data_IF_069928961993
#
_entry.id   IF_069928961993
#
_cell.length_a   1.000
_cell.length_b   1.000
_cell.length_c   1.000
_cell.angle_alpha   90.00
_cell.angle_beta   90.00
_cell.angle_gamma   90.00
#
_symmetry.space_group_name_H-M   'P 1'
#
loop_
_entity.id
_entity.type
_entity.pdbx_description
1 polymer ?
#
# COMPACT_ATOMS: atom_id res chain seq x y z
N UNK A 1 -14.96 -22.41 -18.07
CA UNK A 1 -14.87 -20.97 -18.58
C UNK A 1 -14.21 -19.64 -18.30
N UNK A 2 -12.98 -19.43 -18.65
CA UNK A 2 -12.29 -18.52 -18.55
C UNK A 2 -12.70 -16.95 -18.51
N UNK A 3 -12.84 -16.55 -17.76
CA UNK A 3 -12.34 -14.96 -17.26
C UNK A 3 -11.10 -14.13 -18.04
N UNK A 4 -11.41 -13.44 -18.74
CA UNK A 4 -10.37 -13.05 -19.35
C UNK A 4 -9.84 -11.87 -18.84
N UNK A 5 -8.93 -11.78 -18.18
CA UNK A 5 -7.99 -10.79 -17.25
C UNK A 5 -7.50 -9.57 -18.18
N UNK A 6 -8.43 -8.80 -18.04
CA UNK A 6 -8.44 -7.38 -18.50
C UNK A 6 -7.22 -6.74 -17.98
N UNK A 7 -6.48 -5.86 -19.23
CA UNK A 7 -5.08 -5.22 -19.00
C UNK A 7 -5.68 -4.18 -18.34
N UNK A 8 -4.71 -4.15 -16.71
CA UNK A 8 -5.10 -2.90 -15.97
C UNK A 8 -3.37 -2.35 -16.96
N UNK A 9 -3.51 -1.45 -16.93
CA UNK A 9 -2.63 -0.18 -17.30
C UNK A 9 -2.47 0.83 -16.65
N UNK A 10 -2.26 0.62 -15.18
CA UNK A 10 -2.37 2.20 -14.43
C UNK A 10 -1.68 3.30 -14.84
N UNK A 11 -2.27 4.49 -15.31
CA UNK A 11 -1.75 5.42 -15.58
C UNK A 11 -0.90 5.97 -15.41
N UNK A 12 -0.22 6.65 -15.88
CA UNK A 12 1.59 7.16 -15.58
C UNK A 12 1.42 8.17 -14.79
N UNK A 13 1.33 8.31 -13.17
CA UNK A 13 1.10 9.84 -12.04
C UNK A 13 2.96 9.66 -11.92
N UNK A 14 3.30 10.28 -12.92
CA UNK A 14 4.19 11.29 -12.37
C UNK A 14 4.14 12.58 -11.46
N UNK A 15 4.25 11.95 -10.24
CA UNK A 15 3.94 13.09 -9.36
C UNK A 15 5.78 12.96 -8.94
N UNK A 16 6.34 13.83 -9.18
CA UNK A 16 7.72 14.09 -8.46
C UNK A 16 7.58 15.15 -7.13
N UNK A 17 7.07 14.37 -5.89
CA UNK A 17 7.30 14.46 -4.66
C UNK A 17 8.51 14.73 -4.21
N UNK A 18 9.06 16.15 -4.10
CA UNK A 18 10.41 16.78 -3.66
C UNK A 18 9.77 17.08 -2.10
N UNK A 19 10.14 16.42 -1.23
CA UNK A 19 9.64 16.84 0.15
C UNK A 19 9.06 15.95 1.21
N UNK A 20 9.30 14.96 1.97
CA UNK A 20 8.80 14.29 3.17
C UNK A 20 7.47 15.26 3.61
N UNK A 21 7.61 16.53 3.92
CA UNK A 21 6.16 17.46 4.67
C UNK A 21 5.46 17.61 3.70
N UNK A 22 5.78 17.74 2.72
CA UNK A 22 4.36 17.99 1.47
C UNK A 22 3.42 16.49 1.72
N UNK A 23 4.12 15.15 1.56
CA UNK A 23 3.71 13.94 1.18
C UNK A 23 2.41 14.01 2.46
N UNK A 24 2.62 14.47 4.02
CA UNK A 24 1.60 14.19 4.98
C UNK A 24 0.48 14.44 5.14
N UNK A 25 0.60 16.01 4.52
CA UNK A 25 -0.53 16.88 4.11
C UNK A 25 -1.23 16.29 3.51
N UNK A 26 -1.19 15.70 2.21
CA UNK A 26 -1.90 15.16 1.49
C UNK A 26 -2.79 13.63 1.30
N UNK A 27 -2.06 12.93 2.56
CA UNK A 27 -2.36 11.95 2.63
C UNK A 27 -2.82 11.37 4.42
N UNK A 28 -3.13 12.40 4.86
CA UNK A 28 -3.65 12.00 5.93
C UNK A 28 -5.02 12.01 6.22
N UNK A 29 -5.25 11.01 7.27
CA UNK A 29 -6.68 9.96 7.46
C UNK A 29 -7.45 10.69 8.54
N UNK A 30 -6.74 11.42 9.26
CA UNK A 30 -7.09 12.15 10.49
C UNK A 30 -6.87 11.17 11.62
N UNK A 31 -6.59 10.01 11.34
CA UNK A 31 -6.21 9.02 12.47
C UNK A 31 -4.73 9.01 12.80
N UNK A 32 -3.89 9.29 13.66
CA UNK A 32 -2.66 9.40 14.21
C UNK A 32 -1.82 8.00 13.69
N UNK A 33 -2.58 6.81 14.21
CA UNK A 33 -2.30 5.43 14.13
C UNK A 33 -2.11 5.16 12.73
N UNK A 34 -2.81 5.53 11.78
CA UNK A 34 -2.88 5.17 10.24
C UNK A 34 -2.39 5.98 9.84
N UNK A 35 -2.01 6.96 10.01
CA UNK A 35 -1.27 8.22 9.54
C UNK A 35 0.12 7.48 9.19
N UNK A 36 0.41 7.23 10.66
CA UNK A 36 2.20 7.06 11.27
C UNK A 36 2.27 5.19 10.57
N UNK A 37 1.07 4.65 10.40
CA UNK A 37 1.56 2.93 9.54
C UNK A 37 1.83 3.50 8.07
N UNK A 38 1.08 4.28 7.58
CA UNK A 38 1.45 5.02 5.68
C UNK A 38 2.96 5.18 5.92
N UNK A 39 3.23 5.99 6.66
CA UNK A 39 4.99 6.77 6.70
C UNK A 39 5.43 5.48 6.97
N UNK A 40 5.30 4.57 7.73
CA UNK A 40 6.13 3.57 7.69
C UNK A 40 6.55 2.87 6.90
N UNK A 41 5.12 2.43 6.23
CA UNK A 41 5.36 1.77 4.55
C UNK A 41 6.20 2.63 3.91
N UNK A 42 5.89 3.70 3.77
CA UNK A 42 6.73 4.28 2.29
C UNK A 42 8.39 4.83 2.65
N UNK A 43 8.89 4.87 4.20
CA UNK A 43 9.75 4.59 4.65
C UNK A 43 10.74 3.16 4.56
N UNK A 44 9.58 2.35 4.44
CA UNK A 44 9.90 0.66 4.21
C UNK A 44 10.39 0.78 2.77
N UNK A 45 9.15 1.07 1.70
CA UNK A 45 10.05 1.39 0.05
C UNK A 45 11.14 2.50 -0.11
N UNK A 46 11.17 3.11 0.42
CA UNK A 46 12.82 3.88 0.21
C UNK A 46 14.05 3.44 0.56
N UNK A 47 14.01 2.25 1.80
CA UNK A 47 14.77 1.64 2.44
C UNK A 47 15.12 0.41 1.10
N UNK A 48 14.00 -0.50 1.37
CA UNK A 48 14.15 -1.32 0.12
C UNK A 48 14.82 -0.70 -1.03
N UNK A 49 14.28 0.20 -1.91
CA UNK A 49 14.84 1.10 -2.96
C UNK A 49 16.59 1.27 -2.50
N UNK A 50 17.24 1.57 -1.35
CA UNK A 50 18.22 1.75 -1.24
C UNK A 50 19.69 0.75 -1.16
N UNK A 51 18.36 -0.66 -1.03
CA UNK A 51 19.20 -1.94 -0.46
C UNK A 51 19.99 -2.18 -2.06
N UNK A 52 21.48 -2.23 -1.58
CA UNK A 52 22.50 -3.24 -2.54
C UNK A 52 22.06 -4.68 -2.71
N UNK A 53 22.17 -5.28 -3.73
CA UNK A 53 22.22 -6.99 -3.90
C UNK A 53 21.06 -7.54 -3.66
N UNK A 54 21.01 -8.67 -2.81
CA UNK A 54 19.90 -9.43 -3.08
C UNK A 54 18.67 -8.36 -1.82
N UNK A 55 17.66 -8.24 -2.86
CA UNK A 55 16.25 -7.44 -2.41
C UNK A 55 15.34 -7.87 -1.58
N UNK A 56 15.37 -9.37 -2.23
CA UNK A 56 14.09 -10.12 -2.18
C UNK A 56 13.77 -10.37 -0.77
N UNK A 57 14.53 -10.48 0.27
CA UNK A 57 14.33 -10.80 1.86
C UNK A 57 13.55 -9.52 2.12
N UNK A 58 13.82 -8.50 2.15
CA UNK A 58 13.22 -6.66 1.89
C UNK A 58 12.40 -6.37 1.98
N UNK A 59 11.94 -6.88 0.24
CA UNK A 59 10.54 -6.95 -0.16
C UNK A 59 9.65 -7.85 0.03
N UNK A 60 10.21 -9.04 0.73
CA UNK A 60 8.97 -9.83 1.28
C UNK A 60 8.32 -9.36 2.85
N UNK A 61 9.21 -8.82 3.54
CA UNK A 61 9.33 -7.95 4.58
C UNK A 61 8.37 -6.84 4.83
N UNK A 62 8.09 -6.05 3.28
CA UNK A 62 7.83 -4.92 2.71
C UNK A 62 6.02 -5.41 2.96
N UNK A 63 6.44 -6.72 1.99
CA UNK A 63 4.72 -6.62 1.61
C UNK A 63 4.04 -7.46 2.51
N UNK A 64 4.70 -7.84 3.90
CA UNK A 64 3.79 -8.37 4.93
C UNK A 64 3.36 -7.22 6.30
N UNK A 65 4.72 -5.94 5.95
CA UNK A 65 4.41 -5.14 6.66
C UNK A 65 2.80 -4.17 6.17
N UNK A 66 2.78 -4.44 4.80
CA UNK A 66 1.21 -3.98 4.32
C UNK A 66 0.42 -4.47 4.58
N UNK A 67 0.33 -6.13 4.27
CA UNK A 67 -0.66 -6.83 4.90
C UNK A 67 -0.70 -6.79 6.51
N UNK A 68 -0.05 -6.21 7.17
CA UNK A 68 -0.28 -6.21 8.66
C UNK A 68 -0.92 -4.83 8.84
N UNK A 69 -1.11 -3.61 8.05
CA UNK A 69 -1.47 -2.59 8.38
C UNK A 69 -2.98 -2.98 7.63
N UNK A 70 -3.12 -3.13 6.58
CA UNK A 70 -5.00 -3.68 6.43
C UNK A 70 -5.67 -4.34 7.67
N UNK A 71 -4.59 -5.44 8.02
CA UNK A 71 -5.42 -5.50 9.43
C UNK A 71 -5.34 -4.82 10.42
N UNK A 72 -4.53 -4.13 10.85
CA UNK A 72 -4.22 -2.91 12.17
C UNK A 72 -5.28 -2.14 11.81
N UNK A 73 -5.33 -1.64 10.48
CA UNK A 73 -6.60 -0.31 10.02
C UNK A 73 -7.72 -0.72 11.09
N UNK A 74 -8.57 -2.14 10.44
CA UNK A 74 -9.80 -2.83 11.23
C UNK A 74 -9.93 -2.18 12.30
N UNK A 75 -8.85 -2.65 12.80
CA UNK A 75 -8.77 -3.14 14.66
C UNK A 75 -9.08 -0.99 14.99
N UNK A 76 -7.84 -0.47 14.74
CA UNK A 76 -7.71 1.09 14.92
C UNK A 76 -9.33 1.30 14.38
N UNK A 77 -9.73 0.91 13.64
CA UNK A 77 -11.23 2.14 13.28
C UNK A 77 -12.26 1.25 14.15
N UNK A 78 -12.38 -0.06 14.79
CA UNK A 78 -13.28 -0.59 16.10
C UNK A 78 -12.88 0.30 17.30
N UNK A 79 -11.07 0.38 17.14
CA UNK A 79 -10.76 1.01 18.66
C UNK A 79 -11.26 2.86 18.77
N UNK A 80 -11.14 3.21 17.36
CA UNK A 80 -11.54 5.03 17.44
C UNK A 80 -12.95 5.03 17.11
N UNK A 81 -13.65 4.15 17.11
CA UNK A 81 -14.94 4.21 16.64
C UNK A 81 -14.93 4.80 15.02
N UNK A 82 -13.93 4.88 14.41
CA UNK A 82 -14.35 5.06 12.80
C UNK A 82 -15.14 3.91 11.84
N UNK A 83 -16.08 4.45 11.16
CA UNK A 83 -16.61 3.55 10.06
C UNK A 83 -16.53 3.58 8.51
N UNK A 84 -15.89 1.97 8.89
CA UNK A 84 -15.03 1.09 7.64
C UNK A 84 -16.16 0.51 6.88
N UNK A 85 -16.53 1.38 6.05
CA UNK A 85 -17.41 0.61 4.81
C UNK A 85 -17.09 -0.72 4.55
N UNK A 86 -18.57 -1.31 3.80
CA UNK A 86 -18.36 -2.70 3.56
C UNK A 86 -17.35 -2.97 2.01
N UNK A 87 -16.97 -2.33 1.53
CA UNK A 87 -16.55 -1.71 0.12
C UNK A 87 -15.19 -1.37 0.73
N UNK A 88 -14.95 -0.82 1.26
CA UNK A 88 -13.56 -0.53 2.27
C UNK A 88 -12.84 -1.70 2.70
N UNK A 89 -13.51 -2.73 3.62
CA UNK A 89 -13.24 -4.25 4.01
C UNK A 89 -13.40 -5.00 2.43
N UNK A 90 -14.24 -5.13 1.86
CA UNK A 90 -14.01 -5.89 0.22
C UNK A 90 -12.16 -5.28 -0.35
N UNK A 91 -12.07 -4.37 -0.31
CA UNK A 91 -10.75 -3.63 -0.63
C UNK A 91 -9.92 -4.17 -0.09
N UNK A 92 -9.86 -4.17 1.34
CA UNK A 92 -8.38 -5.22 1.95
C UNK A 92 -8.38 -6.18 1.46
N UNK A 93 -9.36 -7.52 0.80
CA UNK A 93 -9.36 -8.64 0.77
C UNK A 93 -8.96 -8.59 -0.63
N UNK A 94 -8.85 -7.75 -1.58
CA UNK A 94 -8.47 -8.03 -2.83
C UNK A 94 -7.30 -7.72 -2.62
N UNK A 95 -6.75 -6.63 -1.96
CA UNK A 95 -5.60 -5.68 -2.04
C UNK A 95 -4.43 -7.10 -0.79
N UNK A 96 -5.17 -7.83 -0.04
CA UNK A 96 -4.18 -8.29 0.24
C UNK A 96 -4.02 -10.05 -0.74
N UNK A 97 -5.11 -10.55 -1.39
CA UNK A 97 -5.02 -10.90 -2.48
C UNK A 97 -3.77 -10.28 -3.62
N UNK A 98 -4.08 -9.38 -3.88
CA UNK A 98 -2.87 -8.91 -4.97
C UNK A 98 -1.45 -8.70 -4.64
N UNK A 99 -1.30 -8.86 -3.40
CA UNK A 99 -0.06 -8.43 -2.48
C UNK A 99 0.65 -9.98 -2.14
N UNK A 100 -0.03 -11.28 -1.94
CA UNK A 100 0.20 -12.39 -2.39
C UNK A 100 0.54 -13.01 -3.49
N UNK A 101 0.11 -12.59 -4.66
CA UNK A 101 0.65 -12.37 -6.14
C UNK A 101 1.82 -12.27 -5.93
N UNK A 102 2.14 -10.91 -5.93
CA UNK A 102 2.89 -10.12 -6.01
C UNK A 102 4.21 -10.40 -4.97
N UNK A 103 3.97 -10.94 -4.21
CA UNK A 103 5.22 -12.16 -3.04
C UNK A 103 5.80 -13.04 -3.63
N UNK A 104 4.70 -13.78 -5.02
CA UNK A 104 5.22 -15.01 -5.59
C UNK A 104 6.35 -14.48 -6.54
N UNK A 105 5.19 -13.48 -7.16
CA UNK A 105 6.22 -12.70 -8.55
C UNK A 105 7.70 -12.67 -7.96
N UNK A 106 7.58 -12.20 -6.77
CA UNK A 106 9.14 -11.52 -5.99
C UNK A 106 9.57 -12.98 -6.27
N UNK A 107 9.45 -13.60 -5.58
CA UNK A 107 9.97 -14.76 -5.24
C UNK A 107 10.80 -15.46 -6.08
N UNK A 108 9.63 -15.59 -7.37
CA UNK A 108 9.84 -16.10 -8.13
C UNK A 108 11.10 -15.54 -9.49
N UNK A 109 11.56 -14.36 -8.84
CA UNK A 109 12.38 -13.44 -9.92
C UNK A 109 11.57 -12.85 -11.35
N UNK A 110 10.25 -12.68 -11.17
CA UNK A 110 9.23 -12.52 -12.03
C UNK A 110 8.98 -10.87 -12.36
N UNK A 111 9.70 -10.30 -11.22
CA UNK A 111 9.34 -8.37 -11.06
C UNK A 111 10.51 -8.08 -10.56
N UNK A 112 11.08 -7.13 -11.84
CA UNK A 112 11.54 -6.02 -11.56
C UNK A 112 11.74 -5.45 -10.26
N UNK A 113 13.20 -5.15 -9.46
CA UNK A 113 13.01 -4.01 -8.28
C UNK A 113 12.32 -2.67 -7.92
N UNK A 114 12.34 -1.98 -9.45
CA UNK A 114 12.14 -0.76 -9.72
C UNK A 114 10.11 -1.01 -9.78
N UNK A 115 10.00 -2.01 -10.58
CA UNK A 115 8.54 -1.92 -11.13
C UNK A 115 7.84 -2.74 -9.70
N UNK A 116 8.24 -3.76 -8.83
CA UNK A 116 7.92 -3.91 -7.82
C UNK A 116 8.04 -2.65 -7.06
N UNK A 117 8.82 -1.67 -6.37
CA UNK A 117 8.60 -0.46 -5.55
C UNK A 117 7.94 0.45 -5.88
N UNK A 118 7.29 0.59 -7.36
CA UNK A 118 6.73 1.57 -7.92
C UNK A 118 5.14 1.40 -7.70
N UNK A 119 5.03 0.06 -7.65
CA UNK A 119 3.16 -0.52 -7.82
C UNK A 119 3.26 -0.57 -6.51
N UNK A 120 4.22 -0.71 -5.71
CA UNK A 120 3.71 -0.85 -3.98
C UNK A 120 3.41 0.59 -3.75
N UNK A 121 4.01 1.58 -4.13
CA UNK A 121 3.75 3.16 -3.80
C UNK A 121 2.06 3.34 -4.20
N UNK A 122 2.18 2.92 -5.95
CA UNK A 122 0.84 3.13 -6.64
C UNK A 122 -0.59 2.80 -5.61
N UNK A 123 -0.14 1.43 -5.21
CA UNK A 123 -1.14 0.51 -4.27
C UNK A 123 -1.25 1.81 -2.96
N UNK A 124 -0.54 2.06 -2.67
CA UNK A 124 -0.43 2.97 -1.31
C UNK A 124 -0.84 3.83 -1.43
N UNK A 125 -0.97 5.05 -2.29
CA UNK A 125 -1.76 6.12 -2.67
C UNK A 125 -3.13 5.74 -3.27
N UNK A 126 -2.79 4.78 -4.13
CA UNK A 126 -4.16 4.61 -4.25
C UNK A 126 -5.56 4.26 -3.14
N UNK A 127 -4.77 3.41 -2.11
CA UNK A 127 -5.45 2.58 -0.94
C UNK A 127 -5.98 4.07 0.21
N UNK A 128 -4.98 4.79 -0.06
CA UNK A 128 -5.12 5.97 1.30
C UNK A 128 -6.19 7.34 0.30
N UNK A 129 -6.08 7.52 -0.82
CA UNK A 129 -6.50 8.56 -1.66
C UNK A 129 -8.42 8.03 -1.40
N UNK A 130 -8.48 6.83 -1.80
CA UNK A 130 -9.93 6.37 -2.13
C UNK A 130 -10.59 6.27 -0.83
N UNK A 131 -10.26 5.63 0.20
CA UNK A 131 -10.36 4.61 1.11
C UNK A 131 -10.21 5.23 2.53
N UNK A 132 -8.79 5.56 2.98
CA UNK A 132 -8.29 5.84 4.09
C UNK A 132 -8.98 7.12 4.78
N UNK A 133 -9.09 8.34 3.54
CA UNK A 133 -9.46 9.23 3.70
C UNK A 133 -10.76 9.07 3.87
N UNK A 134 -11.32 8.24 3.82
CA UNK A 134 -13.43 8.47 3.59
C UNK A 134 -13.84 7.92 5.59
N UNK A 135 -12.54 7.49 6.14
CA UNK A 135 -12.80 7.05 7.45
C UNK A 135 -12.60 8.05 8.28
N UNK A 136 -12.34 9.21 7.83
CA UNK A 136 -12.46 10.15 8.80
C UNK A 136 -12.98 11.65 8.42
N UNK A 137 -14.25 11.74 7.44
CA UNK A 137 -14.69 12.56 6.88
C UNK A 137 -14.91 14.07 7.99
N UNK A 138 -14.10 15.09 7.91
CA UNK A 138 -13.87 16.41 8.41
C UNK A 138 -15.64 16.86 8.56
#
# INVERSE_FOLDING_TARGET
MTVPFANFNPPPYHVLFTGAPMYYSYFSTGSLRIDSEHANIDSMIDLCRSKSGNWIPTARILVSAFVNHLDSEEKICREEGLAMTREHLAEHQLLKSRLALIDRQVVNHDLEKNVFLSMLRDILFYHISNFDKQLNPA
#
